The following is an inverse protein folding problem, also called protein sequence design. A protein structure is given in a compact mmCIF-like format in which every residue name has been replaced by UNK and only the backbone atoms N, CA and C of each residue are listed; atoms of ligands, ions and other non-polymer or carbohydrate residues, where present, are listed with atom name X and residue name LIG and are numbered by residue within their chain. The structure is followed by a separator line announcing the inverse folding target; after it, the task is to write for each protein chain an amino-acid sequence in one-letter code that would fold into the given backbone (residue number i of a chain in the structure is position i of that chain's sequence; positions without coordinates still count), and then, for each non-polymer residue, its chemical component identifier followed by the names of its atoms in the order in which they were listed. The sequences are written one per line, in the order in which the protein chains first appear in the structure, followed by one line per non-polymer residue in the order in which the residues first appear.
data_IF_456882651791
#
_entry.id   IF_456882651791
#
_cell.length_a   1.000
_cell.length_b   1.000
_cell.length_c   1.000
_cell.angle_alpha   90.00
_cell.angle_beta   90.00
_cell.angle_gamma   90.00
#
_symmetry.space_group_name_H-M   'P 1'
#
loop_
_entity.id
_entity.type
_entity.pdbx_description
1 polymer ?
#
# COMPACT_ATOMS: atom_id res chain seq x y z
N UNK A 1 11.18 19.28 27.25
CA UNK A 1 10.88 17.90 26.64
C UNK A 1 9.31 18.08 26.15
N UNK A 2 8.62 18.01 26.95
CA UNK A 2 6.91 18.31 27.07
C UNK A 2 6.81 19.68 25.78
N UNK A 3 7.61 20.79 26.44
CA UNK A 3 7.04 22.34 25.03
C UNK A 3 8.29 21.67 24.07
N UNK A 4 9.07 21.10 23.31
CA UNK A 4 9.58 21.07 22.52
C UNK A 4 8.66 20.02 21.84
N UNK A 5 8.39 18.94 22.02
CA UNK A 5 7.49 17.98 21.71
C UNK A 5 5.78 18.44 20.99
N UNK A 6 6.17 19.63 21.57
CA UNK A 6 4.41 20.46 21.32
C UNK A 6 4.93 21.14 20.20
N UNK A 7 5.93 22.16 20.28
CA UNK A 7 6.38 23.09 19.37
C UNK A 7 7.10 22.45 17.95
N UNK A 8 7.49 20.83 17.85
CA UNK A 8 7.68 20.00 16.97
C UNK A 8 6.25 19.30 16.26
N UNK A 9 5.59 19.52 16.87
CA UNK A 9 3.98 18.75 16.47
C UNK A 9 3.94 17.88 17.09
N UNK A 10 4.75 16.94 17.63
CA UNK A 10 3.95 15.66 17.54
C UNK A 10 2.97 15.41 18.98
N UNK A 11 3.43 16.35 20.03
CA UNK A 11 2.11 15.98 20.73
C UNK A 11 0.89 16.64 20.25
N UNK A 12 0.56 17.62 18.65
CA UNK A 12 -0.88 17.11 17.95
C UNK A 12 -1.26 15.71 17.61
N UNK A 13 -0.10 14.81 17.50
CA UNK A 13 -0.47 13.24 17.13
C UNK A 13 -0.33 12.31 18.00
N UNK A 14 0.67 12.63 18.96
CA UNK A 14 1.04 11.55 19.98
C UNK A 14 0.71 12.17 21.36
N UNK A 15 -0.15 11.48 22.27
CA UNK A 15 -0.04 11.72 23.82
C UNK A 15 1.35 10.63 24.53
N UNK A 16 2.32 11.61 24.92
CA UNK A 16 3.40 11.26 25.70
C UNK A 16 3.69 11.00 27.42
N UNK A 17 3.56 9.64 27.45
CA UNK A 17 3.47 9.67 29.17
C UNK A 17 4.79 8.86 29.64
N UNK A 18 5.55 9.80 30.66
CA UNK A 18 6.96 9.47 31.49
C UNK A 18 6.56 8.56 32.26
N UNK A 19 7.32 7.55 32.10
CA UNK A 19 7.26 6.12 33.39
C UNK A 19 8.12 6.23 34.00
N UNK A 20 7.78 6.41 35.80
CA UNK A 20 9.25 6.45 36.70
C UNK A 20 9.99 5.31 36.22
N UNK A 21 11.37 5.40 36.86
CA UNK A 21 12.47 5.06 36.47
C UNK A 21 12.72 3.22 36.87
N UNK A 22 12.04 3.25 38.21
CA UNK A 22 12.07 2.04 38.73
C UNK A 22 11.34 0.82 37.32
N UNK A 23 10.49 1.34 36.36
CA UNK A 23 9.78 0.43 34.81
C UNK A 23 11.06 0.56 34.29
N UNK A 24 12.00 1.59 33.98
CA UNK A 24 13.03 1.38 33.17
C UNK A 24 13.68 0.20 33.90
N UNK A 25 14.27 0.30 35.00
CA UNK A 25 14.93 -0.39 35.65
C UNK A 25 14.43 -2.08 35.18
N UNK A 26 13.05 -2.77 36.00
CA UNK A 26 12.60 -3.67 35.52
C UNK A 26 12.46 -4.67 34.31
N UNK A 27 12.76 -3.61 33.43
CA UNK A 27 12.92 -3.80 31.83
C UNK A 27 14.74 -4.27 31.54
N UNK A 28 15.32 -3.61 31.75
CA UNK A 28 17.14 -3.81 32.10
C UNK A 28 17.77 -4.92 32.66
N UNK A 29 16.38 -5.16 34.22
CA UNK A 29 17.24 -6.33 35.10
C UNK A 29 16.62 -7.91 34.18
N UNK A 30 15.57 -7.46 33.20
CA UNK A 30 14.57 -8.45 32.76
C UNK A 30 15.16 -9.80 31.91
N UNK A 31 14.94 -11.31 32.09
CA UNK A 31 15.49 -11.87 31.23
C UNK A 31 14.95 -11.90 29.41
N UNK A 32 13.50 -11.65 29.76
CA UNK A 32 12.37 -10.99 28.71
C UNK A 32 11.87 -9.82 28.88
N UNK A 33 13.15 -8.79 28.45
CA UNK A 33 12.45 -7.29 27.96
C UNK A 33 11.03 -6.99 27.77
N UNK A 34 10.78 -7.62 26.70
CA UNK A 34 9.44 -7.77 25.77
C UNK A 34 8.64 -8.43 26.38
N UNK A 35 8.43 -8.98 27.43
CA UNK A 35 7.09 -9.67 28.01
C UNK A 35 7.07 -8.42 29.17
N UNK A 36 8.10 -7.98 29.85
CA UNK A 36 7.99 -6.87 31.16
C UNK A 36 6.78 -5.44 30.82
N UNK A 37 7.54 -5.03 29.05
CA UNK A 37 6.35 -3.93 28.59
C UNK A 37 5.25 -4.47 28.19
N UNK A 38 4.77 -5.70 27.57
CA UNK A 38 3.83 -6.37 27.34
C UNK A 38 2.79 -6.41 28.52
N UNK A 39 3.22 -6.90 29.91
CA UNK A 39 2.56 -6.82 31.17
C UNK A 39 1.94 -5.26 31.38
N UNK A 40 3.00 -4.32 31.39
CA UNK A 40 3.22 -2.86 31.27
C UNK A 40 2.05 -2.18 30.64
N UNK A 41 2.05 -2.55 29.34
CA UNK A 41 1.22 -2.28 28.17
C UNK A 41 -0.47 -2.80 28.38
N UNK A 42 -0.53 -3.81 29.43
CA UNK A 42 -1.74 -4.22 29.75
C UNK A 42 -2.31 -2.47 29.93
N UNK A 43 -2.01 -1.78 30.91
CA UNK A 43 -2.59 -0.66 31.62
C UNK A 43 -1.97 0.28 31.19
N UNK A 44 -0.88 0.72 30.08
CA UNK A 44 -1.19 1.82 30.03
C UNK A 44 -1.56 2.04 28.23
N UNK A 45 -1.72 0.89 27.53
CA UNK A 45 -2.22 1.22 26.33
C UNK A 45 -1.44 1.56 25.12
N UNK A 46 0.01 2.00 25.42
CA UNK A 46 1.20 2.45 24.63
C UNK A 46 1.11 1.49 23.16
N UNK A 47 1.27 2.69 21.91
CA UNK A 47 1.68 2.18 20.34
C UNK A 47 2.76 1.90 20.96
N UNK A 48 3.78 3.09 21.47
CA UNK A 48 5.21 3.36 21.48
C UNK A 48 6.55 3.21 22.80
N UNK A 49 7.11 2.19 22.69
CA UNK A 49 7.52 2.62 24.36
C UNK A 49 8.88 2.76 23.46
N UNK A 50 10.36 3.61 24.46
CA UNK A 50 11.67 4.16 24.34
C UNK A 50 12.08 3.76 25.78
N UNK A 51 12.70 3.63 26.14
CA UNK A 51 13.67 3.72 27.28
C UNK A 51 15.14 3.24 27.51
N UNK A 52 16.18 3.81 28.49
CA UNK A 52 17.49 4.24 28.37
C UNK A 52 18.07 4.45 29.74
N UNK A 53 19.49 4.91 29.55
CA UNK A 53 20.14 4.71 30.73
C UNK A 53 20.67 6.13 30.51
N UNK A 54 20.98 6.93 31.77
CA UNK A 54 21.70 8.15 31.23
C UNK A 54 23.29 7.86 32.10
N UNK A 55 24.33 7.99 32.33
CA UNK A 55 25.38 7.89 33.24
C UNK A 55 26.00 9.09 33.04
N UNK A 56 26.55 10.10 34.13
CA UNK A 56 27.46 10.89 34.11
C UNK A 56 28.92 10.28 33.95
N UNK A 57 30.31 10.70 33.39
CA UNK A 57 31.14 10.39 33.67
C UNK A 57 32.47 11.34 33.86
N UNK A 58 33.29 11.54 34.55
CA UNK A 58 34.18 12.97 34.34
C UNK A 58 34.98 11.99 33.08
N UNK A 59 35.50 13.38 32.42
CA UNK A 59 36.17 13.41 31.60
C UNK A 59 37.48 13.31 31.43
N UNK A 60 38.03 12.45 31.41
CA UNK A 60 39.92 12.11 31.90
C UNK A 60 40.73 13.13 30.70
N UNK A 61 40.03 13.69 29.76
CA UNK A 61 40.94 15.00 29.27
C UNK A 61 40.84 16.38 29.84
N UNK A 62 39.68 16.50 30.47
CA UNK A 62 39.16 17.95 31.01
C UNK A 62 38.31 17.78 32.17
N UNK A 63 38.48 19.25 33.28
CA UNK A 63 37.74 19.11 34.62
C UNK A 63 36.54 18.95 34.53
N UNK A 64 35.44 18.89 33.20
CA UNK A 64 34.32 18.50 32.68
C UNK A 64 33.93 17.25 32.86
N UNK A 65 32.20 17.06 33.38
CA UNK A 65 31.85 15.55 33.12
C UNK A 65 31.12 15.13 31.44
N UNK A 66 31.33 14.15 31.06
CA UNK A 66 30.43 13.91 29.83
C UNK A 66 29.05 13.08 30.46
N UNK A 67 28.43 13.27 29.51
CA UNK A 67 26.48 12.78 30.10
C UNK A 67 26.73 11.83 28.85
N UNK A 68 26.57 10.20 29.10
CA UNK A 68 26.32 8.83 28.24
C UNK A 68 24.81 8.57 28.14
N UNK A 69 24.01 8.92 27.43
CA UNK A 69 22.79 8.73 27.05
C UNK A 69 22.82 7.15 26.75
N UNK A 70 22.64 6.18 26.96
CA UNK A 70 22.36 4.82 26.33
C UNK A 70 21.05 4.63 26.21
N UNK A 71 20.63 3.90 24.67
CA UNK A 71 19.37 3.76 24.58
C UNK A 71 18.71 2.42 24.78
N UNK A 72 18.27 1.52 25.76
CA UNK A 72 18.29 0.46 25.89
C UNK A 72 17.25 -0.67 25.07
N UNK A 73 16.24 0.04 24.07
CA UNK A 73 15.94 -0.09 23.30
C UNK A 73 14.60 0.54 22.85
N UNK A 74 13.94 0.00 21.82
CA UNK A 74 12.41 0.58 21.74
C UNK A 74 11.62 -0.78 21.45
N UNK A 75 10.01 -0.59 21.83
CA UNK A 75 9.20 -1.37 21.41
C UNK A 75 8.26 -0.76 21.01
N UNK A 76 7.36 -1.60 20.12
CA UNK A 76 6.23 -0.80 19.46
C UNK A 76 5.16 -2.36 19.11
N UNK A 77 3.95 -1.50 19.79
CA UNK A 77 2.43 -2.48 19.44
C UNK A 77 2.30 -2.21 18.16
N UNK A 78 1.95 -3.58 17.32
CA UNK A 78 1.13 -3.19 15.75
C UNK A 78 0.20 -4.18 15.46
N UNK A 79 -0.25 -4.68 14.65
CA UNK A 79 -1.03 -5.48 14.52
C UNK A 79 0.15 -7.06 14.17
N UNK A 80 -0.58 -8.04 14.41
CA UNK A 80 -0.14 -9.06 13.75
C UNK A 80 0.65 -9.49 12.51
N UNK A 81 2.01 -9.37 11.87
CA UNK A 81 2.64 -9.29 10.62
C UNK A 81 3.55 -10.62 10.73
N UNK A 82 3.50 -11.45 9.77
CA UNK A 82 4.51 -12.71 9.14
C UNK A 82 5.67 -11.89 10.04
N UNK A 83 6.00 -12.79 10.27
CA UNK A 83 7.97 -13.18 11.00
C UNK A 83 8.95 -12.49 10.54
N UNK A 84 9.05 -12.22 8.80
CA UNK A 84 9.61 -12.39 8.31
C UNK A 84 9.77 -10.44 7.97
N UNK A 85 8.55 -10.09 8.24
CA UNK A 85 8.19 -8.55 8.05
C UNK A 85 9.27 -7.77 9.73
N UNK A 86 8.38 -8.41 10.57
CA UNK A 86 8.86 -8.40 12.00
C UNK A 86 10.27 -8.16 12.26
N UNK A 87 10.46 -8.71 11.39
CA UNK A 87 12.16 -9.41 11.55
C UNK A 87 13.04 -7.83 10.77
N UNK A 88 12.13 -7.25 9.85
CA UNK A 88 13.08 -6.34 8.75
C UNK A 88 12.38 -5.01 9.48
N UNK A 89 11.34 -5.06 9.98
CA UNK A 89 10.97 -3.58 11.08
C UNK A 89 12.14 -3.46 12.25
N UNK A 90 12.57 -4.46 12.95
CA UNK A 90 13.45 -4.85 14.03
C UNK A 90 14.70 -4.73 13.46
N UNK A 91 15.44 -4.79 12.37
CA UNK A 91 16.57 -4.38 11.55
C UNK A 91 16.43 -3.27 11.40
N UNK A 92 15.55 -2.62 10.90
CA UNK A 92 15.30 -0.77 10.35
C UNK A 92 15.39 -0.39 11.76
N UNK A 93 14.39 -0.72 12.67
CA UNK A 93 14.48 0.50 14.15
C UNK A 93 15.70 0.49 14.94
N UNK A 94 16.78 -0.70 14.51
CA UNK A 94 18.48 -1.02 15.40
C UNK A 94 19.35 -0.29 14.61
N UNK A 95 18.47 0.32 13.45
CA UNK A 95 19.61 0.76 12.27
C UNK A 95 19.43 2.32 12.54
N UNK A 96 17.81 2.93 12.84
CA UNK A 96 17.70 4.12 13.01
C UNK A 96 17.77 5.08 14.62
N UNK A 97 17.68 3.66 15.25
CA UNK A 97 17.88 4.04 16.76
C UNK A 97 19.52 4.14 17.26
N UNK A 98 20.04 5.28 17.44
CA UNK A 98 21.30 5.23 17.87
C UNK A 98 21.51 4.56 19.34
N UNK A 99 22.64 3.43 19.36
CA UNK A 99 22.60 3.12 20.39
C UNK A 99 23.10 3.92 21.49
N UNK A 100 23.89 4.93 21.79
CA UNK A 100 24.63 5.61 22.67
C UNK A 100 25.03 7.22 21.88
N UNK A 101 24.26 8.09 22.66
CA UNK A 101 25.04 9.70 22.55
C UNK A 101 25.65 10.09 23.27
N UNK A 102 26.97 10.88 23.57
CA UNK A 102 27.89 11.33 24.24
C UNK A 102 27.80 12.62 23.92
N UNK A 103 27.86 13.28 25.25
CA UNK A 103 27.61 15.21 25.17
C UNK A 103 28.24 15.82 26.52
N UNK A 104 29.01 16.36 26.35
CA UNK A 104 29.60 17.35 27.11
C UNK A 104 28.89 18.15 28.51
N UNK A 105 28.53 18.27 29.17
CA UNK A 105 27.74 19.25 30.48
C UNK A 105 28.15 21.17 29.39
N UNK A 106 29.57 21.14 29.23
CA UNK A 106 28.91 22.30 28.56
C UNK A 106 28.76 22.75 27.63
N UNK A 107 28.03 21.95 26.67
CA UNK A 107 27.37 21.97 25.19
C UNK A 107 26.13 21.55 25.40
N UNK A 108 25.42 21.96 25.66
CA UNK A 108 23.82 22.24 25.76
C UNK A 108 23.06 21.73 24.51
N UNK A 109 23.86 22.42 23.53
CA UNK A 109 23.59 22.06 22.03
C UNK A 109 23.63 20.61 21.77
N UNK A 110 24.58 19.68 22.22
CA UNK A 110 24.70 18.17 21.92
C UNK A 110 23.28 17.28 22.67
N UNK A 111 23.20 18.10 23.70
CA UNK A 111 21.70 17.56 23.99
C UNK A 111 20.35 17.89 23.17
N UNK A 112 20.24 19.12 22.53
CA UNK A 112 19.28 19.36 21.69
C UNK A 112 19.43 18.66 20.84
N UNK A 113 20.37 18.25 19.38
CA UNK A 113 20.74 17.62 18.68
C UNK A 113 20.63 16.02 18.43
N UNK A 114 21.14 15.62 19.85
CA UNK A 114 20.39 14.29 20.26
C UNK A 114 19.09 14.35 20.59
N UNK A 115 18.71 14.83 21.22
CA UNK A 115 16.74 15.52 21.46
C UNK A 115 15.96 15.06 19.72
N UNK A 116 16.65 15.97 18.87
CA UNK A 116 16.29 16.25 17.57
C UNK A 116 16.15 15.02 17.01
N UNK A 117 17.60 14.33 17.07
CA UNK A 117 17.86 12.88 16.06
C UNK A 117 16.76 11.83 16.63
N UNK A 118 16.91 11.46 17.98
CA UNK A 118 15.90 10.58 18.31
C UNK A 118 14.25 10.96 17.88
N UNK A 119 13.94 12.01 18.33
CA UNK A 119 12.72 12.74 17.71
C UNK A 119 12.22 11.85 16.06
N UNK A 120 13.15 12.43 15.27
CA UNK A 120 12.49 11.84 13.83
C UNK A 120 13.23 10.88 13.86
N UNK A 121 13.72 9.97 14.76
CA UNK A 121 14.13 8.38 14.71
C UNK A 121 12.63 7.86 14.92
N UNK A 122 11.91 8.45 16.21
CA UNK A 122 10.55 7.25 16.47
C UNK A 122 9.58 8.10 15.85
N UNK A 123 9.88 9.28 15.09
CA UNK A 123 8.80 10.00 14.46
C UNK A 123 8.62 8.68 12.68
N UNK A 124 9.77 8.47 12.34
CA UNK A 124 9.78 7.04 11.19
C UNK A 124 9.07 6.35 12.01
N UNK A 125 9.72 5.51 12.58
CA UNK A 125 9.58 4.27 13.56
C UNK A 125 7.79 3.89 13.93
N UNK A 126 7.18 4.99 14.62
CA UNK A 126 5.98 5.45 14.51
C UNK A 126 5.21 5.12 12.91
N UNK A 127 5.62 5.92 12.21
CA UNK A 127 4.83 6.31 10.93
C UNK A 127 4.91 4.52 10.05
N UNK A 128 6.01 3.76 10.24
CA UNK A 128 6.35 1.90 9.95
C UNK A 128 5.29 1.54 10.61
N UNK A 129 4.76 1.64 12.25
CA UNK A 129 4.01 0.99 12.35
C UNK A 129 2.40 1.11 12.36
N UNK A 130 2.38 2.62 12.20
CA UNK A 130 0.86 2.86 11.74
C UNK A 130 0.59 2.18 10.39
N UNK A 131 1.39 2.47 9.18
CA UNK A 131 1.03 1.78 7.87
C UNK A 131 0.87 0.13 7.86
N UNK A 132 1.89 -0.25 8.54
CA UNK A 132 1.41 -2.15 9.20
C UNK A 132 0.17 -2.53 9.77
N UNK A 133 0.10 -1.49 10.21
CA UNK A 133 -1.44 -1.46 11.49
C UNK A 133 -2.08 -1.01 10.23
N UNK A 134 -2.15 -0.93 8.88
CA UNK A 134 -3.54 -0.84 8.02
C UNK A 134 -3.62 0.94 8.47
N UNK A 135 -2.96 1.72 8.84
CA UNK A 135 -3.54 3.02 9.02
C UNK A 135 -2.40 3.77 8.35
N UNK A 136 -2.57 4.41 7.25
CA UNK A 136 -2.19 5.14 6.09
C UNK A 136 -1.56 6.79 5.95
N UNK A 137 -3.31 6.80 6.72
CA UNK A 137 -3.23 8.42 7.11
C UNK A 137 -2.20 8.77 7.77
N UNK A 138 -2.23 8.22 9.16
CA UNK A 138 -1.46 8.50 10.32
C UNK A 138 0.08 8.31 9.99
N UNK A 139 0.30 7.07 9.23
CA UNK A 139 1.57 6.88 8.75
C UNK A 139 2.06 8.08 7.88
N UNK A 140 1.34 8.51 6.63
CA UNK A 140 1.90 9.81 6.08
C UNK A 140 1.84 10.98 6.60
N UNK A 141 1.38 11.35 7.72
CA UNK A 141 1.15 12.18 8.09
C UNK A 141 2.57 11.83 9.31
N UNK A 142 3.26 11.29 9.74
CA UNK A 142 4.43 10.95 10.66
C UNK A 142 5.38 11.39 9.77
N UNK A 143 5.77 10.49 8.20
CA UNK A 143 6.48 10.56 7.24
C UNK A 143 6.40 11.95 6.98
N UNK A 144 5.58 12.86 6.25
CA UNK A 144 5.42 13.93 5.70
C UNK A 144 6.82 14.80 6.25
N UNK A 145 7.23 15.51 5.42
CA UNK A 145 8.48 16.53 6.02
C UNK A 145 9.55 16.01 6.79
N UNK A 146 9.94 14.60 6.98
CA UNK A 146 10.78 13.80 7.09
C UNK A 146 12.07 13.79 6.53
N UNK A 147 11.82 13.97 5.20
CA UNK A 147 12.65 14.04 3.93
C UNK A 147 13.82 15.20 4.20
N UNK A 148 12.76 16.56 4.32
CA UNK A 148 13.59 17.49 4.75
C UNK A 148 14.14 18.02 6.10
N UNK A 149 13.79 17.21 7.30
CA UNK A 149 13.82 17.16 8.58
C UNK A 149 15.81 16.03 8.67
N UNK A 150 15.05 15.24 7.59
CA UNK A 150 16.36 14.50 7.99
C UNK A 150 18.25 14.67 7.31
N UNK A 151 17.66 16.30 6.35
CA UNK A 151 18.92 16.49 5.41
C UNK A 151 20.58 17.20 6.82
N UNK A 152 19.59 17.68 7.81
CA UNK A 152 20.84 17.77 8.84
C UNK A 152 21.56 17.04 8.99
N UNK A 153 21.13 15.53 9.34
CA UNK A 153 21.48 14.31 10.33
C UNK A 153 22.03 13.40 9.15
N UNK A 154 23.45 13.36 8.72
CA UNK A 154 23.95 12.14 7.63
C UNK A 154 23.48 10.63 8.51
N UNK A 155 23.56 10.48 9.76
CA UNK A 155 23.44 9.01 10.09
C UNK A 155 21.64 8.90 9.61
N UNK A 156 21.01 9.73 9.62
CA UNK A 156 19.84 9.22 8.93
C UNK A 156 19.56 9.03 7.38
N UNK A 157 20.33 8.95 6.76
CA UNK A 157 20.40 8.77 5.26
C UNK A 157 19.97 7.55 4.83
N UNK A 158 19.53 6.70 5.66
CA UNK A 158 18.86 5.28 5.43
C UNK A 158 17.17 5.39 5.36
N UNK A 159 16.78 6.74 6.47
CA UNK A 159 15.55 7.21 6.44
C UNK A 159 15.32 7.72 5.39
N UNK A 160 16.07 8.58 5.11
CA UNK A 160 16.16 9.46 3.78
C UNK A 160 15.85 8.88 2.16
N UNK A 161 16.29 7.39 2.27
CA UNK A 161 16.41 6.89 1.40
C UNK A 161 15.14 5.50 0.94
N UNK A 162 14.53 5.22 1.77
CA UNK A 162 13.20 4.71 2.29
C UNK A 162 12.11 5.66 1.60
N UNK A 163 12.26 6.59 2.38
CA UNK A 163 11.18 7.52 2.66
C UNK A 163 10.28 8.41 1.18
N UNK A 164 10.81 8.36 0.24
CA UNK A 164 9.60 8.72 -0.94
C UNK A 164 9.25 6.90 -1.43
N UNK A 165 9.57 5.83 -1.57
CA UNK A 165 8.87 4.28 -1.82
C UNK A 165 7.73 5.05 -0.44
N UNK A 166 8.16 4.92 0.57
CA UNK A 166 6.95 5.17 1.75
C UNK A 166 5.88 5.70 1.84
N UNK A 167 6.26 7.26 1.45
CA UNK A 167 5.40 7.96 0.78
C UNK A 167 4.30 7.97 0.40
N UNK A 168 4.82 7.25 -1.34
CA UNK A 168 4.54 6.78 -2.31
C UNK A 168 3.28 5.50 -2.01
N UNK A 169 3.82 4.68 -1.31
CA UNK A 169 2.88 3.70 -1.21
C UNK A 169 1.97 4.55 0.04
N UNK A 170 2.07 4.81 1.00
CA UNK A 170 1.30 5.51 2.05
C UNK A 170 -0.24 6.21 0.87
N UNK A 171 0.29 7.04 0.48
CA UNK A 171 -0.40 8.09 -0.87
C UNK A 171 -1.03 7.05 -1.85
N UNK A 172 -0.96 6.07 -2.30
CA UNK A 172 -1.46 5.49 -3.17
C UNK A 172 -2.66 4.26 -2.15
N UNK A 173 -1.81 4.40 -0.88
CA UNK A 173 -3.10 3.55 -0.11
C UNK A 173 -4.51 4.45 0.36
N UNK A 174 -4.28 5.85 0.68
CA UNK A 174 -5.20 7.03 0.58
C UNK A 174 -5.69 7.36 -0.34
N UNK A 175 -5.30 7.21 -1.77
CA UNK A 175 -5.91 7.55 -2.68
C UNK A 175 -6.74 6.13 -3.32
N UNK A 176 -6.68 5.14 -2.96
CA UNK A 176 -7.67 3.99 -3.04
C UNK A 176 -8.69 4.06 -2.18
N UNK A 177 -8.47 4.18 -0.89
CA UNK A 177 -9.56 4.11 0.11
C UNK A 177 -10.42 5.55 -0.47
N UNK A 178 -9.76 6.49 -1.00
CA UNK A 178 -10.93 7.64 -1.39
C UNK A 178 -11.52 7.55 -2.45
N UNK A 179 -11.24 6.87 -3.29
CA UNK A 179 -11.99 6.41 -4.45
C UNK A 179 -13.14 5.27 -4.56
N UNK A 180 -12.38 4.31 -3.57
CA UNK A 180 -13.96 3.19 -2.65
C UNK A 180 -14.89 4.03 -2.09
N UNK A 181 -14.42 5.28 -1.96
CA UNK A 181 -15.80 5.86 -0.79
C UNK A 181 -16.14 7.17 -2.27
N UNK A 182 -16.08 6.99 -3.59
CA UNK A 182 -16.49 7.88 -4.37
C UNK A 182 -15.81 9.43 -4.54
N UNK A 183 -14.84 9.32 -3.45
CA UNK A 183 -14.09 10.56 -3.65
C UNK A 183 -13.15 10.88 -4.33
N UNK A 184 -13.54 10.78 -6.39
CA UNK A 184 -12.76 11.11 -6.79
C UNK A 184 -11.43 12.06 -6.94
N UNK A 185 -11.75 13.50 -6.94
CA UNK A 185 -10.62 14.29 -6.95
C UNK A 185 -9.73 13.87 -5.48
N UNK A 186 -10.36 14.22 -4.20
CA UNK A 186 -9.08 13.15 -3.26
C UNK A 186 -8.35 12.07 -4.00
N UNK A 187 -9.06 11.26 -4.01
CA UNK A 187 -8.33 10.46 -4.69
C UNK A 187 -6.79 10.45 -5.98
N UNK A 188 -7.53 11.73 -6.81
CA UNK A 188 -6.43 11.87 -7.58
C UNK A 188 -5.55 12.87 -6.82
N UNK A 189 -5.84 13.81 -6.60
CA UNK A 189 -4.53 14.78 -5.64
C UNK A 189 -3.67 13.44 -4.82
N UNK A 190 -4.15 12.26 -4.37
CA UNK A 190 -3.56 11.53 -3.64
C UNK A 190 -2.45 10.57 -4.31
N UNK A 191 -2.91 10.22 -6.02
CA UNK A 191 -2.37 9.66 -6.84
C UNK A 191 -1.11 10.82 -7.59
N UNK A 192 -1.39 12.04 -7.44
CA UNK A 192 -0.48 12.79 -8.39
C UNK A 192 1.09 12.61 -7.07
N UNK A 193 0.51 12.84 -5.77
CA UNK A 193 1.13 12.53 -4.28
C UNK A 193 2.26 11.17 -4.78
N UNK A 194 1.41 10.48 -4.84
CA UNK A 194 2.47 8.45 -5.16
C UNK A 194 3.52 9.09 -6.17
N UNK A 195 2.95 9.33 -7.44
CA UNK A 195 4.00 9.71 -8.58
C UNK A 195 5.16 10.26 -8.58
N UNK A 196 5.00 11.77 -7.44
CA UNK A 196 5.62 12.67 -7.37
C UNK A 196 6.82 12.51 -6.51
N UNK A 197 6.61 11.43 -5.41
CA UNK A 197 7.78 10.33 -4.47
C UNK A 197 7.75 9.40 -5.72
N UNK A 198 7.52 9.00 -6.28
CA UNK A 198 7.73 7.61 -6.90
C UNK A 198 7.29 7.75 -8.27
N UNK A 199 7.85 8.10 -9.65
CA UNK A 199 7.54 8.10 -10.76
C UNK A 199 7.34 6.68 -11.41
N UNK A 200 7.78 6.07 -10.37
CA UNK A 200 7.89 4.51 -10.93
C UNK A 200 6.57 3.63 -10.51
N UNK A 201 5.91 4.17 -9.76
CA UNK A 201 4.78 3.45 -8.97
C UNK A 201 4.01 3.39 -9.88
N UNK A 202 3.99 1.36 -9.96
CA UNK A 202 2.95 1.12 -11.08
C UNK A 202 1.76 0.88 -10.61
N UNK A 203 1.04 1.16 -9.00
CA UNK A 203 0.20 0.96 -8.20
C UNK A 203 -0.80 2.51 -8.45
N UNK A 204 0.56 3.42 -8.70
CA UNK A 204 -0.17 4.80 -8.87
C UNK A 204 -0.88 4.86 -10.00
N UNK A 205 0.33 4.59 -11.10
CA UNK A 205 -0.10 4.54 -12.81
C UNK A 205 -1.43 3.52 -12.88
N UNK A 206 -1.73 1.94 -12.30
CA UNK A 206 -2.78 1.61 -12.75
C UNK A 206 -4.01 2.69 -11.63
N UNK A 207 -3.83 2.83 -11.20
CA UNK A 207 -5.41 3.84 -10.38
C UNK A 207 -5.23 5.18 -10.86
N UNK A 208 -4.39 5.86 -11.58
CA UNK A 208 -4.28 6.97 -12.28
C UNK A 208 -5.22 6.29 -13.90
N UNK A 209 -4.92 5.42 -14.30
CA UNK A 209 -5.67 5.08 -15.70
C UNK A 209 -7.01 5.31 -15.52
N UNK A 210 -7.58 4.19 -14.24
CA UNK A 210 -9.08 4.12 -13.70
C UNK A 210 -9.94 5.37 -13.77
N UNK A 211 -8.90 6.39 -12.71
CA UNK A 211 -9.50 7.94 -12.68
C UNK A 211 -9.49 8.73 -13.68
N UNK A 212 -8.94 8.39 -14.99
CA UNK A 212 -8.77 9.32 -15.59
C UNK A 212 -10.12 8.61 -17.04
N UNK A 213 -9.93 7.18 -16.80
CA UNK A 213 -11.29 6.44 -17.48
C UNK A 213 -12.52 6.74 -17.31
N UNK A 214 -12.91 7.01 -16.02
CA UNK A 214 -14.39 7.83 -15.30
C UNK A 214 -14.16 9.22 -15.21
N UNK A 215 -13.26 9.83 -15.71
CA UNK A 215 -13.86 10.89 -16.07
C UNK A 215 -13.74 11.24 -17.90
N UNK A 216 -13.87 10.04 -18.64
CA UNK A 216 -13.74 9.84 -19.59
C UNK A 216 -12.08 10.22 -20.72
N UNK A 217 -11.77 10.60 -19.84
CA UNK A 217 -10.46 10.70 -20.72
C UNK A 217 -9.31 9.67 -20.97
N UNK A 218 -10.21 8.81 -21.84
CA UNK A 218 -9.70 7.17 -22.35
C UNK A 218 -8.50 7.23 -22.78
N UNK A 219 -7.68 8.51 -23.89
CA UNK A 219 -6.09 8.63 -24.12
C UNK A 219 -5.53 8.25 -23.41
N UNK A 220 -5.95 9.07 -22.03
CA UNK A 220 -4.73 9.46 -20.92
C UNK A 220 -5.21 7.97 -19.92
N UNK A 221 -6.03 7.14 -20.20
CA UNK A 221 -5.99 6.54 -18.90
C UNK A 221 -5.32 4.86 -19.84
N UNK A 222 -5.07 4.93 -21.70
CA UNK A 222 -4.37 4.26 -22.14
C UNK A 222 -2.83 4.79 -21.97
N UNK A 223 -2.51 6.09 -22.42
CA UNK A 223 -1.29 6.82 -21.74
C UNK A 223 -0.90 5.72 -20.05
N UNK A 224 -1.58 6.19 -19.33
CA UNK A 224 -1.05 5.89 -18.05
C UNK A 224 -1.09 4.20 -17.74
N UNK A 225 -1.96 3.16 -18.58
CA UNK A 225 -2.14 1.57 -18.65
C UNK A 225 -0.64 1.51 -19.43
N UNK A 226 -0.08 2.14 -19.92
CA UNK A 226 1.54 1.90 -20.83
C UNK A 226 2.30 2.18 -20.02
N UNK A 227 2.30 3.51 -18.87
CA UNK A 227 3.04 3.41 -17.59
C UNK A 227 3.03 2.40 -16.97
N UNK A 228 2.05 1.67 -16.12
CA UNK A 228 1.84 0.76 -15.55
C UNK A 228 2.49 -0.63 -16.26
N UNK A 229 2.42 -0.73 -17.64
CA UNK A 229 3.14 -2.11 -18.32
C UNK A 229 4.63 -1.68 -18.25
N UNK A 230 5.21 -0.79 -18.30
CA UNK A 230 6.21 -0.35 -18.23
C UNK A 230 7.21 -0.83 -16.67
N UNK A 231 6.53 -0.50 -15.82
CA UNK A 231 6.64 -0.88 -14.57
C UNK A 231 6.30 -1.96 -13.74
N UNK A 232 5.27 -2.88 -14.29
CA UNK A 232 5.05 -4.20 -14.19
C UNK A 232 6.18 -5.28 -13.40
N UNK A 233 7.02 -5.39 -14.05
CA UNK A 233 7.81 -6.67 -13.57
C UNK A 233 7.24 -7.86 -13.71
N UNK A 234 6.87 -8.87 -12.43
CA UNK A 234 6.40 -9.76 -13.27
C UNK A 234 4.69 -9.76 -12.82
N UNK A 235 4.48 -8.69 -12.36
CA UNK A 235 3.07 -8.32 -12.23
C UNK A 235 1.85 -8.15 -13.60
N UNK A 236 0.93 -8.61 -13.95
CA UNK A 236 -0.14 -9.08 -14.97
C UNK A 236 -1.62 -7.84 -14.86
N UNK A 237 -1.71 -7.12 -13.94
CA UNK A 237 -2.87 -6.48 -13.52
C UNK A 237 -2.96 -5.47 -14.93
N UNK A 238 -2.10 -4.58 -15.28
CA UNK A 238 -2.20 -3.99 -16.64
C UNK A 238 -2.99 -4.33 -17.86
N UNK A 239 -2.97 -5.91 -17.76
CA UNK A 239 -3.23 -6.28 -18.76
C UNK A 239 -4.49 -6.52 -19.00
N UNK A 240 -5.20 -6.37 -17.96
CA UNK A 240 -6.69 -6.60 -17.57
C UNK A 240 -6.99 -5.00 -17.57
N UNK A 241 -6.68 -4.04 -17.15
CA UNK A 241 -7.48 -2.73 -17.41
C UNK A 241 -6.73 -2.11 -19.35
N UNK A 242 -5.65 -3.06 -19.74
CA UNK A 242 -5.80 -2.12 -21.58
C UNK A 242 -6.42 -3.56 -22.07
N UNK A 243 -6.78 -4.41 -21.66
CA UNK A 243 -7.57 -5.34 -22.26
C UNK A 243 -9.40 -4.67 -22.28
N UNK A 244 -9.60 -3.96 -20.95
CA UNK A 244 -10.99 -3.40 -20.76
C UNK A 244 -11.06 -1.93 -21.80
N UNK A 245 -9.91 -1.08 -21.87
CA UNK A 245 -10.04 0.14 -22.75
C UNK A 245 -10.10 -0.29 -23.86
N UNK A 246 -9.53 -1.69 -24.73
CA UNK A 246 -10.07 -2.14 -25.81
C UNK A 246 -10.99 -2.37 -26.03
N UNK A 247 -11.90 -3.41 -25.19
CA UNK A 247 -13.46 -3.14 -25.22
C UNK A 247 -14.27 -2.30 -25.21
N UNK A 248 -13.77 -1.27 -24.58
CA UNK A 248 -14.19 -0.27 -24.15
C UNK A 248 -14.68 0.72 -25.22
N UNK A 249 -13.66 1.19 -26.53
CA UNK A 249 -13.22 1.71 -27.36
C UNK A 249 -14.08 1.02 -28.44
N UNK A 250 -13.85 -0.54 -28.25
CA UNK A 250 -14.46 -1.15 -29.69
C UNK A 250 -13.47 -1.64 -30.17
N UNK A 251 -12.13 -1.51 -30.36
CA UNK A 251 -10.74 -2.57 -30.51
C UNK A 251 -11.13 -3.68 -30.42
N UNK A 252 -11.94 -4.49 -30.87
CA UNK A 252 -12.16 -5.91 -30.30
C UNK A 252 -10.86 -6.58 -30.48
N UNK A 253 -10.51 -6.88 -31.55
CA UNK A 253 -9.12 -7.41 -32.30
C UNK A 253 -7.91 -7.09 -31.53
N UNK A 254 -7.61 -5.75 -31.43
CA UNK A 254 -6.70 -5.66 -30.01
C UNK A 254 -6.97 -6.11 -28.45
N UNK A 255 -8.21 -6.06 -28.15
CA UNK A 255 -8.53 -6.59 -26.94
C UNK A 255 -8.31 -7.89 -26.83
N UNK A 256 -8.97 -8.75 -27.38
CA UNK A 256 -9.01 -10.53 -27.84
C UNK A 256 -7.43 -10.64 -28.31
N UNK A 257 -6.41 -10.18 -28.19
CA UNK A 257 -4.52 -9.99 -28.22
C UNK A 257 -4.41 -9.97 -26.77
N UNK A 258 -4.97 -9.33 -26.19
CA UNK A 258 -4.69 -8.87 -24.24
C UNK A 258 -5.41 -10.45 -24.22
N UNK A 259 -6.18 -10.45 -24.27
CA UNK A 259 -7.17 -11.71 -23.66
C UNK A 259 -6.18 -13.11 -23.48
N UNK A 260 -5.44 -13.74 -24.75
CA UNK A 260 -4.96 -14.38 -25.02
C UNK A 260 -3.60 -14.33 -24.26
N UNK A 261 -3.17 -12.79 -24.28
CA UNK A 261 -2.05 -13.56 -22.59
C UNK A 261 -2.57 -13.66 -21.34
N UNK A 262 -3.53 -12.81 -21.47
CA UNK A 262 -4.30 -13.15 -20.13
C UNK A 262 -4.21 -14.82 -20.01
N UNK A 263 -4.99 -15.19 -20.91
CA UNK A 263 -5.03 -16.88 -20.46
C UNK A 263 -4.18 -17.65 -20.29
N UNK A 264 -3.04 -17.36 -20.97
CA UNK A 264 -1.66 -17.72 -20.94
C UNK A 264 -0.54 -17.67 -20.06
N UNK A 265 -1.34 -16.59 -19.44
CA UNK A 265 -0.04 -16.01 -18.02
C UNK A 265 -0.71 -16.02 -16.85
N UNK A 266 -0.16 -16.24 -15.48
CA UNK A 266 -0.31 -15.64 -14.33
C UNK A 266 0.55 -15.60 -13.12
N UNK A 267 -0.27 -14.50 -12.49
CA UNK A 267 0.51 -14.09 -11.31
C UNK A 267 0.16 -14.44 -10.19
N UNK A 268 1.08 -13.89 -9.17
CA UNK A 268 0.72 -13.71 -7.58
C UNK A 268 -0.42 -12.60 -7.30
N UNK A 269 -1.71 -13.31 -6.84
CA UNK A 269 -2.80 -12.14 -6.84
C UNK A 269 -3.58 -12.20 -7.87
N UNK A 270 -3.88 -12.54 -8.65
CA UNK A 270 -5.02 -12.49 -10.18
C UNK A 270 -6.15 -12.78 -9.92
N UNK A 271 -6.33 -14.18 -8.51
CA UNK A 271 -7.61 -14.27 -8.50
C UNK A 271 -8.62 -12.97 -7.84
N UNK A 272 -7.34 -11.78 -6.86
CA UNK A 272 -8.24 -10.53 -6.57
C UNK A 272 -8.30 -9.98 -7.60
N UNK A 273 -7.74 -9.88 -8.53
CA UNK A 273 -7.52 -8.82 -9.95
C UNK A 273 -8.95 -9.05 -10.37
N UNK A 274 -9.38 -10.52 -10.75
CA UNK A 274 -10.61 -11.05 -11.54
C UNK A 274 -11.36 -10.74 -10.97
N UNK A 275 -12.21 -10.29 -9.62
CA UNK A 275 -12.93 -10.01 -8.30
C UNK A 275 -13.11 -8.73 -8.62
N UNK A 276 -11.85 -7.86 -8.79
CA UNK A 276 -11.84 -6.24 -8.55
C UNK A 276 -12.43 -5.99 -10.43
N UNK A 277 -11.93 -6.61 -11.47
CA UNK A 277 -12.26 -6.59 -12.82
C UNK A 277 -14.06 -6.81 -13.21
N UNK A 278 -14.02 -7.97 -12.75
CA UNK A 278 -15.75 -8.67 -12.94
C UNK A 278 -16.34 -7.33 -12.10
N UNK A 279 -16.65 -7.25 -10.78
CA UNK A 279 -16.75 -6.01 -10.26
C UNK A 279 -17.33 -4.58 -10.54
N UNK A 280 -15.82 -3.83 -11.59
CA UNK A 280 -15.78 -2.94 -12.20
C UNK A 280 -16.70 -2.84 -13.00
N UNK A 281 -16.58 -3.99 -14.19
CA UNK A 281 -17.43 -3.56 -15.29
C UNK A 281 -18.94 -4.00 -15.05
N UNK A 282 -20.09 -4.68 -14.12
CA UNK A 282 -20.91 -4.96 -13.74
C UNK A 282 -21.61 -4.02 -13.38
N UNK A 283 -20.70 -2.86 -12.66
CA UNK A 283 -21.20 -1.46 -12.03
C UNK A 283 -21.45 -0.77 -12.80
N UNK A 284 -20.47 -1.17 -14.05
CA UNK A 284 -20.92 -0.02 -15.35
C UNK A 284 -22.03 -0.39 -16.34
N UNK A 285 -22.07 -1.65 -16.17
CA UNK A 285 -23.10 -2.26 -17.19
C UNK A 285 -24.84 -1.85 -16.16
N UNK A 286 -24.60 -1.90 -14.78
CA UNK A 286 -25.56 -1.04 -14.17
C UNK A 286 -26.03 0.04 -14.45
N UNK A 287 -25.31 1.37 -14.66
CA UNK A 287 -25.61 2.70 -15.12
C UNK A 287 -25.68 2.69 -16.82
N UNK A 288 -25.34 1.68 -17.73
CA UNK A 288 -25.16 1.60 -18.78
C UNK A 288 -25.62 0.67 -19.58
N UNK A 289 -26.25 0.11 -20.08
CA UNK A 289 -26.89 -1.18 -20.73
C UNK A 289 -26.30 -0.75 -22.25
N UNK A 290 -25.68 -0.11 -22.94
CA UNK A 290 -25.11 0.19 -24.22
C UNK A 290 -23.45 -0.66 -24.61
N UNK A 291 -23.42 -1.47 -23.50
CA UNK A 291 -21.66 -1.76 -23.64
C UNK A 291 -21.78 -3.13 -23.87
N UNK A 292 -22.65 -4.39 -24.59
CA UNK A 292 -22.23 -5.56 -24.46
C UNK A 292 -21.40 -6.41 -24.74
N UNK A 293 -20.43 -5.23 -25.02
CA UNK A 293 -19.29 -6.52 -25.00
C UNK A 293 -18.27 -6.17 -23.86
N UNK A 294 -18.83 -5.84 -22.25
CA UNK A 294 -18.50 -5.78 -21.18
C UNK A 294 -18.67 -7.58 -20.38
N UNK A 295 -20.04 -8.02 -21.23
CA UNK A 295 -20.46 -9.08 -20.87
C UNK A 295 -19.70 -10.54 -21.31
N UNK A 296 -19.32 -10.24 -22.56
CA UNK A 296 -18.19 -11.15 -23.11
C UNK A 296 -16.79 -10.95 -22.01
N UNK A 297 -16.44 -9.78 -21.63
CA UNK A 297 -14.96 -9.49 -21.28
C UNK A 297 -15.40 -10.27 -20.19
N UNK A 298 -16.62 -10.18 -19.17
CA UNK A 298 -16.97 -10.71 -17.95
C UNK A 298 -16.94 -12.20 -18.23
N UNK A 299 -17.46 -12.67 -19.27
CA UNK A 299 -17.83 -14.48 -19.74
C UNK A 299 -16.42 -14.95 -19.88
N UNK A 300 -15.81 -14.44 -20.54
CA UNK A 300 -14.30 -14.98 -20.63
C UNK A 300 -13.20 -14.82 -19.48
N UNK A 301 -13.41 -13.54 -18.34
CA UNK A 301 -12.90 -14.01 -16.89
C UNK A 301 -13.02 -15.07 -16.54
N UNK A 302 -14.62 -15.47 -16.23
CA UNK A 302 -15.08 -16.34 -15.75
C UNK A 302 -14.55 -17.90 -16.18
N UNK A 303 -14.80 -17.61 -16.79
CA UNK A 303 -14.15 -19.43 -18.05
C UNK A 303 -12.64 -19.68 -18.06
N UNK A 304 -11.58 -18.67 -18.54
CA UNK A 304 -10.36 -18.97 -18.36
C UNK A 304 -9.83 -18.54 -17.13
N UNK A 305 -10.35 -17.37 -16.08
CA UNK A 305 -9.30 -17.50 -14.85
C UNK A 305 -10.12 -17.50 -13.69
N UNK A 306 -11.49 -17.65 -13.66
CA UNK A 306 -11.93 -18.74 -12.41
C UNK A 306 -12.41 -19.94 -12.40
N UNK A 307 -12.53 -20.43 -14.12
CA UNK A 307 -13.17 -21.63 -13.99
C UNK A 307 -14.35 -21.89 -13.98
N UNK A 308 -15.59 -20.76 -13.42
CA UNK A 308 -16.42 -20.97 -13.30
C UNK A 308 -17.46 -21.00 -14.47
N UNK A 309 -17.90 -21.76 -14.73
CA UNK A 309 -18.70 -22.37 -16.25
C UNK A 309 -19.98 -21.84 -16.12
N UNK A 310 -20.47 -21.72 -14.76
CA UNK A 310 -21.53 -21.50 -14.36
C UNK A 310 -22.25 -19.97 -14.76
N UNK A 311 -21.43 -18.83 -14.16
CA UNK A 311 -21.25 -17.53 -14.84
C UNK A 311 -20.56 -17.44 -16.12
N UNK A 312 -19.66 -17.94 -16.13
CA UNK A 312 -19.32 -17.76 -18.00
C UNK A 312 -20.60 -17.75 -18.96
N UNK A 313 -21.11 -19.02 -18.71
CA UNK A 313 -22.67 -19.37 -19.50
C UNK A 313 -23.41 -18.57 -19.62
N UNK A 314 -24.02 -17.59 -18.52
CA UNK A 314 -24.93 -16.60 -18.04
C UNK A 314 -24.46 -15.33 -18.57
N UNK A 315 -22.57 -15.28 -18.81
CA UNK A 315 -22.40 -13.71 -19.19
C UNK A 315 -22.56 -13.99 -20.65
N UNK A 316 -21.93 -14.39 -21.02
CA UNK A 316 -22.02 -15.18 -22.62
C UNK A 316 -23.33 -15.05 -23.85
N UNK A 317 -24.00 -16.11 -22.67
CA UNK A 317 -25.50 -15.90 -23.29
C UNK A 317 -26.08 -14.64 -23.08
N UNK A 318 -25.70 -13.47 -22.47
CA UNK A 318 -26.24 -12.42 -22.09
C UNK A 318 -25.54 -11.56 -23.06
N UNK A 319 -24.23 -12.08 -23.52
CA UNK A 319 -23.75 -10.96 -24.53
C UNK A 319 -24.89 -11.47 -25.81
N UNK A 320 -24.79 -12.71 -25.82
CA UNK A 320 -25.10 -13.14 -27.93
C UNK A 320 -26.56 -12.16 -27.65
N UNK A 321 -27.34 -12.16 -26.63
CA UNK A 321 -28.71 -11.70 -26.56
C UNK A 321 -29.08 -9.94 -27.08
N UNK A 322 -27.59 -9.33 -26.24
CA UNK A 322 -27.62 -7.74 -26.65
C UNK A 322 -26.58 -7.61 -27.65
N UNK A 323 -25.42 -8.51 -28.36
CA UNK A 323 -24.75 -7.87 -29.14
C UNK A 323 -24.88 -7.36 -30.81
N UNK A 324 -25.01 -6.20 -31.11
CA UNK A 324 -24.79 -5.90 -32.51
C UNK A 324 -24.41 -6.81 -33.44
N UNK A 325 -24.89 -5.98 -34.71
CA UNK A 325 -23.98 -6.68 -36.26
C UNK A 325 -22.43 -6.11 -36.25
N UNK A 326 -21.96 -4.70 -35.23
CA UNK A 326 -20.53 -4.49 -35.68
C UNK A 326 -19.77 -5.39 -34.56
N UNK A 327 -19.76 -6.60 -33.82
CA UNK A 327 -19.04 -7.17 -32.89
C UNK A 327 -19.12 -8.74 -33.40
N UNK A 328 -18.72 -8.84 -34.87
CA UNK A 328 -18.90 -10.17 -35.17
C UNK A 328 -18.17 -11.18 -35.31
N UNK A 329 -16.40 -10.55 -34.37
CA UNK A 329 -15.73 -11.31 -34.18
C UNK A 329 -15.78 -12.09 -33.16
N UNK A 330 -16.33 -11.23 -31.73
CA UNK A 330 -16.63 -11.32 -30.87
C UNK A 330 -17.75 -12.16 -30.59
N UNK A 331 -18.96 -12.27 -31.47
CA UNK A 331 -20.02 -13.45 -31.41
C UNK A 331 -19.35 -14.69 -32.27
N UNK A 332 -18.68 -14.93 -33.02
CA UNK A 332 -17.99 -16.23 -33.14
C UNK A 332 -17.21 -16.28 -32.18
N UNK A 333 -16.65 -15.90 -31.27
CA UNK A 333 -16.05 -16.79 -30.60
C UNK A 333 -16.69 -17.03 -29.05
N UNK A 334 -17.73 -16.00 -28.90
CA UNK A 334 -19.10 -16.17 -27.87
C UNK A 334 -19.26 -17.59 -27.73
N UNK A 335 -20.10 -18.28 -29.69
CA UNK A 335 -21.00 -18.90 -30.01
C UNK A 335 -19.64 -20.37 -29.49
N UNK A 336 -18.09 -20.42 -29.75
CA UNK A 336 -17.86 -21.30 -29.97
C UNK A 336 -17.41 -21.91 -28.26
N UNK A 337 -17.17 -20.64 -27.39
CA UNK A 337 -17.24 -21.04 -25.96
C UNK A 337 -18.40 -21.49 -25.44
N UNK A 338 -19.62 -21.11 -25.96
CA UNK A 338 -21.00 -21.17 -25.11
C UNK A 338 -20.66 -23.02 -25.61
N UNK A 339 -20.80 -23.15 -26.81
CA UNK A 339 -20.38 -24.83 -27.50
C UNK A 339 -19.52 -25.75 -26.43
N UNK A 340 -17.97 -25.19 -25.92
CA UNK A 340 -17.74 -25.34 -25.50
C UNK A 340 -17.31 -25.64 -24.00
N UNK A 341 -18.67 -25.13 -23.19
CA UNK A 341 -19.10 -24.96 -21.98
C UNK A 341 -20.30 -25.44 -21.92
N UNK A 342 -21.54 -25.45 -22.89
CA UNK A 342 -22.60 -26.33 -22.73
C UNK A 342 -22.49 -27.56 -22.71
N UNK A 343 -21.26 -28.04 -23.64
CA UNK A 343 -20.88 -29.92 -23.67
C UNK A 343 -20.18 -30.10 -22.25
N UNK A 344 -18.91 -28.87 -21.85
CA UNK A 344 -18.60 -29.28 -20.31
C UNK A 344 -19.77 -29.98 -19.38
N UNK A 345 -20.73 -28.68 -19.36
CA UNK A 345 -21.76 -28.60 -18.21
C UNK A 345 -22.98 -29.95 -18.69
N UNK A 346 -22.88 -30.64 -19.67
CA UNK A 346 -24.09 -31.58 -20.20
C UNK A 346 -25.17 -30.94 -20.37
N UNK A 347 -25.05 -30.44 -21.09
CA UNK A 347 -26.27 -29.24 -21.60
C UNK A 347 -27.13 -29.77 -22.92
N UNK A 348 -27.75 -30.06 -23.00
CA UNK A 348 -28.35 -30.98 -24.76
C UNK A 348 -28.67 -29.52 -24.95
N UNK A 349 -28.63 -28.75 -26.05
CA UNK A 349 -29.69 -28.06 -27.49
C UNK A 349 -30.57 -28.68 -27.59
N UNK A 350 -31.46 -29.05 -26.88
CA UNK A 350 -32.91 -29.22 -27.07
C UNK A 350 -33.67 -28.21 -27.11
N UNK A 351 -34.07 -27.76 -28.53
CA UNK A 351 -34.87 -26.52 -29.12
C UNK A 351 -36.61 -27.72 -28.03
N UNK A 352 -36.96 -26.36 -27.03
CA UNK A 352 -38.51 -26.59 -26.59
C UNK A 352 -39.22 -26.29 -27.70
N UNK A 353 -39.73 -27.32 -28.80
CA UNK A 353 -40.73 -27.10 -29.62
C UNK A 353 -41.79 -27.04 -28.78
N UNK A 354 -42.28 -25.77 -28.88
CA UNK A 354 -44.22 -25.59 -27.91
C UNK A 354 -44.54 -25.11 -29.52
#
# INVERSE_FOLDING_TARGET
LTKNLRDEGLLKIAEVIFLKNHFAKKIFESDSPADEIRKMNKNIHAHFFAWGIIKKRPDEKSADCKYYLSFGGGYITHRPVPNDIRNELSKDFSKVLVPSICFSERFFQGFEISAQFIHLAVKYIIGLAAFISQDPQLAFKFHTGLKEQCKEFPHLQIIKKKLPFLLSEEALWIARWHEDNGRLQESKEFVEKTLAEDSNSYGGWLLKARLNFREGDIDDAFHSVKKAEDYAGARGEWRYSKAFLHFWVGEFQKALRACNKIKSQSYDGEPATCEEVIAFNLNILESTNDKPQLYFWIGFISNFKKQNLSDALVYFEKFEELAGETMPILKSKSSAYLEEIKRKMNISDTPSNE
#
